data_IF_676323006694
#
_entry.id   IF_676323006694
#
_cell.length_a   1.000
_cell.length_b   1.000
_cell.length_c   1.000
_cell.angle_alpha   90.00
_cell.angle_beta   90.00
_cell.angle_gamma   90.00
#
_symmetry.space_group_name_H-M   'P 1'
#
loop_
_entity.id
_entity.type
_entity.pdbx_description
1 polymer ?
#
# COMPACT_ATOMS: atom_id res chain seq x y z
N UNK A 1 12.73 12.06 18.61
CA UNK A 1 12.56 11.08 17.53
C UNK A 1 12.31 9.93 18.44
N UNK A 2 10.57 9.17 18.01
CA UNK A 2 10.23 8.58 18.74
C UNK A 2 10.74 6.82 18.22
N UNK A 3 11.13 5.91 19.60
CA UNK A 3 11.59 4.98 18.66
C UNK A 3 10.46 4.10 18.08
N UNK A 4 10.67 3.19 17.42
CA UNK A 4 9.98 2.19 16.04
C UNK A 4 9.14 1.15 16.83
N UNK A 5 7.65 0.94 16.80
CA UNK A 5 7.43 -0.30 17.53
C UNK A 5 8.18 -1.69 17.22
N UNK A 6 7.80 -2.48 18.44
CA UNK A 6 8.10 -3.95 17.48
C UNK A 6 8.23 -4.12 16.54
N UNK A 7 6.95 -4.29 16.24
CA UNK A 7 6.69 -4.93 14.88
C UNK A 7 7.07 -4.00 13.77
N UNK A 8 6.79 -2.90 14.38
CA UNK A 8 7.80 -2.18 12.59
C UNK A 8 8.90 -2.15 12.73
N UNK A 9 9.84 -2.57 13.70
CA UNK A 9 11.26 -2.81 13.25
C UNK A 9 11.53 -4.61 13.26
N UNK A 10 10.49 -5.16 12.40
CA UNK A 10 10.51 -6.48 12.45
C UNK A 10 9.85 -6.23 10.85
N UNK A 11 9.30 -5.31 10.33
CA UNK A 11 8.58 -5.55 8.96
C UNK A 11 9.82 -4.65 8.15
N UNK A 12 10.68 -3.88 8.88
CA UNK A 12 12.15 -3.33 8.38
C UNK A 12 13.05 -4.02 8.79
N UNK A 13 13.07 -5.41 7.63
CA UNK A 13 14.08 -6.23 7.19
C UNK A 13 14.98 -6.31 5.68
N UNK A 14 16.24 -6.65 6.10
CA UNK A 14 16.79 -6.96 4.87
C UNK A 14 16.44 -8.21 4.09
N UNK A 15 15.49 -8.82 4.43
CA UNK A 15 14.77 -9.19 4.21
C UNK A 15 13.16 -9.39 3.58
N UNK A 16 12.81 -8.03 4.37
CA UNK A 16 11.10 -8.23 4.19
C UNK A 16 11.11 -6.76 3.45
N UNK A 17 10.42 -6.59 2.68
CA UNK A 17 10.08 -5.04 2.00
C UNK A 17 8.43 -5.15 2.40
N UNK A 18 7.99 -4.36 3.03
CA UNK A 18 5.90 -4.97 3.04
C UNK A 18 5.62 -3.12 2.21
N UNK A 19 5.17 -3.43 1.08
CA UNK A 19 4.36 -2.24 0.11
C UNK A 19 2.90 -2.44 0.82
N UNK A 20 1.89 -1.65 1.34
CA UNK A 20 0.59 -1.14 1.06
C UNK A 20 0.35 -0.60 -0.05
N UNK A 21 -0.36 -1.27 -0.82
CA UNK A 21 -0.83 -0.13 -2.31
C UNK A 21 -2.77 -0.25 -2.31
N UNK A 22 -2.82 1.14 -2.03
CA UNK A 22 -4.04 1.57 -1.68
C UNK A 22 -4.74 1.88 -3.61
N UNK A 23 -5.78 1.43 -3.99
CA UNK A 23 -6.20 1.58 -5.29
C UNK A 23 -7.42 1.95 -5.12
N UNK A 24 -7.69 3.66 -5.26
CA UNK A 24 -9.34 4.01 -5.57
C UNK A 24 -9.40 4.22 -7.02
N UNK A 25 -11.22 4.15 -6.78
CA UNK A 25 -11.72 4.20 -7.97
C UNK A 25 -12.37 5.76 -7.97
N UNK A 26 -12.62 6.56 -8.77
CA UNK A 26 -13.25 7.91 -8.46
C UNK A 26 -14.60 8.01 -9.25
N UNK A 27 -15.48 8.73 -9.25
CA UNK A 27 -16.49 8.98 -10.33
C UNK A 27 -16.26 9.49 -11.42
N UNK A 28 -15.61 11.06 -11.07
CA UNK A 28 -15.04 11.80 -12.09
C UNK A 28 -13.25 11.59 -12.40
N UNK A 29 -13.10 12.16 -13.65
CA UNK A 29 -11.68 11.91 -14.16
C UNK A 29 -10.78 12.63 -12.79
N UNK A 30 -9.59 11.72 -13.27
CA UNK A 30 -9.05 11.78 -11.93
C UNK A 30 -7.83 13.55 -12.59
N UNK A 31 -7.91 13.21 -13.56
CA UNK A 31 -7.12 14.84 -14.13
C UNK A 31 -7.83 16.13 -13.44
N UNK A 32 -9.39 15.78 -12.81
CA UNK A 32 -10.02 17.04 -12.99
C UNK A 32 -9.98 17.13 -11.08
N UNK A 33 -9.29 16.29 -10.41
CA UNK A 33 -9.07 15.98 -9.06
C UNK A 33 -7.80 17.04 -8.37
N UNK A 34 -7.94 17.68 -7.71
CA UNK A 34 -6.78 18.35 -7.10
C UNK A 34 -5.72 17.63 -6.21
N UNK A 35 -5.28 16.64 -6.91
CA UNK A 35 -4.66 15.35 -6.00
C UNK A 35 -3.58 16.00 -4.88
N UNK A 36 -2.89 16.63 -5.53
CA UNK A 36 -1.80 17.05 -4.90
C UNK A 36 -2.02 17.51 -3.24
N UNK A 37 -3.59 18.77 -3.82
CA UNK A 37 -3.83 18.99 -2.58
C UNK A 37 -4.64 18.04 -1.88
N UNK A 38 -5.35 16.97 -2.10
CA UNK A 38 -5.85 16.19 -1.29
C UNK A 38 -4.83 15.11 -0.50
N UNK A 39 -3.70 15.07 -1.19
CA UNK A 39 -2.83 14.08 -0.64
C UNK A 39 -2.34 15.07 0.65
N UNK A 40 -1.73 16.30 0.58
CA UNK A 40 -1.53 17.43 1.15
C UNK A 40 -2.09 17.29 2.35
N UNK A 41 -3.73 17.36 2.18
CA UNK A 41 -4.70 17.73 3.23
C UNK A 41 -4.51 16.61 4.45
N UNK A 42 -4.75 15.15 3.49
CA UNK A 42 -4.69 14.08 4.21
C UNK A 42 -3.67 13.12 4.92
N UNK A 43 -2.41 12.68 3.39
CA UNK A 43 -1.69 12.05 4.05
C UNK A 43 -0.69 12.88 4.71
N UNK A 44 -0.10 13.91 4.31
CA UNK A 44 0.99 14.03 4.77
C UNK A 44 1.08 15.45 6.26
N UNK A 45 -0.66 15.51 6.49
CA UNK A 45 -1.02 15.73 7.81
C UNK A 45 -0.92 14.60 9.19
N UNK A 46 -0.38 13.61 8.74
CA UNK A 46 -0.28 12.53 9.51
C UNK A 46 1.46 12.23 9.76
N UNK A 47 1.91 12.72 10.99
CA UNK A 47 3.75 12.41 11.04
C UNK A 47 4.04 11.10 10.57
N UNK A 48 3.11 9.79 10.69
CA UNK A 48 4.49 8.73 9.77
C UNK A 48 4.58 8.89 8.21
N UNK A 49 3.62 10.00 7.62
CA UNK A 49 3.91 9.26 6.32
C UNK A 49 4.76 10.86 6.04
N UNK A 50 5.14 11.43 6.94
CA UNK A 50 6.52 12.44 6.57
C UNK A 50 7.81 11.81 7.46
N UNK A 51 7.51 10.56 7.85
CA UNK A 51 8.77 10.50 8.79
C UNK A 51 9.29 8.90 8.19
N UNK A 52 10.58 8.84 8.09
CA UNK A 52 11.39 7.60 7.72
C UNK A 52 11.92 7.01 9.21
N UNK A 53 12.36 5.76 9.00
CA UNK A 53 13.09 5.24 9.87
C UNK A 53 14.35 5.15 9.36
N UNK A 54 15.06 5.73 11.05
CA UNK A 54 16.99 6.11 10.94
C UNK A 54 17.34 5.21 12.55
N UNK A 55 18.62 4.42 11.99
CA UNK A 55 19.47 3.96 13.17
C UNK A 55 20.09 5.08 14.12
N UNK A 56 20.03 5.25 14.94
CA UNK A 56 20.28 6.08 16.02
C UNK A 56 22.31 5.74 16.60
N UNK A 57 22.81 5.94 17.10
CA UNK A 57 24.45 5.62 17.40
C UNK A 57 24.04 4.73 18.73
N UNK A 58 23.17 4.76 19.10
CA UNK A 58 22.87 3.33 19.98
C UNK A 58 22.21 2.18 19.49
N UNK A 59 22.04 2.20 17.81
CA UNK A 59 21.71 0.73 17.19
C UNK A 59 20.33 0.95 17.56
N UNK A 60 19.38 1.74 17.60
CA UNK A 60 18.00 1.61 17.94
C UNK A 60 17.23 1.98 16.66
N UNK A 61 16.38 1.81 16.33
CA UNK A 61 15.34 2.25 14.82
C UNK A 61 14.57 3.40 15.76
N UNK A 62 14.11 4.53 15.04
CA UNK A 62 13.58 5.29 15.48
C UNK A 62 12.64 6.36 14.11
N UNK A 63 11.60 6.86 14.50
CA UNK A 63 10.77 7.74 13.24
C UNK A 63 11.70 9.50 13.55
N UNK A 64 12.18 9.38 12.11
CA UNK A 64 13.12 10.80 11.77
C UNK A 64 11.75 11.51 10.55
N UNK A 65 11.22 12.57 11.39
CA UNK A 65 10.65 13.59 9.98
C UNK A 65 11.44 13.69 9.11
N UNK A 66 10.84 13.96 7.96
CA UNK A 66 11.53 14.16 6.65
C UNK A 66 10.71 15.56 5.23
N UNK A 67 10.54 16.24 4.84
CA UNK A 67 10.51 16.86 3.89
C UNK A 67 10.11 15.75 2.75
N UNK A 68 8.45 15.86 2.22
CA UNK A 68 8.13 15.38 1.19
C UNK A 68 7.74 16.23 0.21
N UNK A 69 8.39 15.91 -0.89
CA UNK A 69 8.20 16.41 -2.12
C UNK A 69 7.17 15.70 -3.10
N UNK A 70 5.89 16.39 -2.73
CA UNK A 70 4.53 15.51 -3.58
C UNK A 70 4.83 15.01 -5.33
N UNK A 71 5.63 15.91 -5.83
CA UNK A 71 5.92 15.91 -7.07
C UNK A 71 7.06 15.01 -7.51
N UNK A 72 7.54 14.15 -6.59
CA UNK A 72 8.23 13.04 -6.76
C UNK A 72 7.61 12.04 -6.48
N UNK A 73 6.47 11.85 -6.17
CA UNK A 73 6.07 10.51 -5.64
C UNK A 73 4.20 10.86 -6.21
N UNK A 74 4.05 11.61 -7.06
CA UNK A 74 2.95 11.36 -8.06
C UNK A 74 3.45 11.36 -9.51
N UNK A 75 3.42 9.86 -9.50
CA UNK A 75 3.68 9.26 -10.63
C UNK A 75 2.16 9.23 -11.67
N UNK A 76 2.30 9.66 -12.91
CA UNK A 76 1.12 9.63 -13.67
C UNK A 76 1.53 8.60 -14.81
N UNK A 77 0.81 7.22 -14.91
CA UNK A 77 0.88 6.54 -15.85
C UNK A 77 0.11 7.20 -16.98
N UNK A 78 1.48 7.22 -18.02
CA UNK A 78 1.03 7.63 -19.51
C UNK A 78 0.28 6.14 -20.55
N UNK A 79 -0.76 6.63 -20.41
CA UNK A 79 -1.48 5.09 -21.41
C UNK A 79 -1.80 5.33 -22.90
N UNK A 80 -1.56 4.87 -23.97
CA UNK A 80 -1.58 5.03 -25.11
C UNK A 80 -2.99 4.95 -25.58
N UNK A 81 -3.40 5.68 -25.72
CA UNK A 81 -5.10 6.33 -26.46
C UNK A 81 -5.23 5.67 -27.56
N UNK A 82 -6.86 4.38 -27.54
CA UNK A 82 -7.01 3.17 -28.26
C UNK A 82 -6.88 1.86 -27.47
N UNK A 83 -5.69 1.73 -26.32
CA UNK A 83 -5.88 0.26 -26.52
C UNK A 83 -7.88 -0.63 -26.00
N UNK A 84 -7.34 -1.41 -26.37
CA UNK A 84 -8.32 -2.70 -26.17
C UNK A 84 -8.66 -2.67 -24.44
N UNK A 85 -9.77 -3.31 -23.91
CA UNK A 85 -9.93 -3.47 -22.42
C UNK A 85 -8.87 -4.94 -21.96
N UNK A 86 -8.69 -5.46 -22.65
CA UNK A 86 -7.90 -6.99 -22.28
C UNK A 86 -6.29 -6.49 -22.32
N UNK A 87 -6.02 -5.02 -22.97
CA UNK A 87 -4.46 -4.65 -22.98
C UNK A 87 -4.46 -3.92 -21.65
N UNK A 88 -5.48 -3.54 -21.53
CA UNK A 88 -5.28 -2.88 -19.50
C UNK A 88 -5.40 -3.23 -18.33
N UNK A 89 -6.01 -4.66 -18.47
CA UNK A 89 -5.49 -5.27 -17.11
C UNK A 89 -4.04 -5.76 -17.47
N UNK A 90 -3.17 -6.64 -18.20
CA UNK A 90 -1.87 -6.66 -18.87
C UNK A 90 -1.58 -5.85 -18.38
N UNK A 91 -1.11 -4.51 -18.58
CA UNK A 91 -0.42 -3.66 -18.76
C UNK A 91 -0.31 -2.86 -17.04
N UNK A 92 -1.80 -3.10 -16.39
CA UNK A 92 -1.43 -2.85 -15.16
C UNK A 92 -1.20 -3.69 -14.16
N UNK A 93 -1.02 -4.61 -14.33
CA UNK A 93 -0.41 -6.45 -13.80
C UNK A 93 0.96 -6.21 -14.15
N UNK A 94 1.10 -5.92 -15.19
CA UNK A 94 2.80 -6.10 -15.64
C UNK A 94 3.38 -4.37 -14.82
N UNK A 95 2.63 -3.37 -14.68
CA UNK A 95 2.98 -2.16 -13.62
C UNK A 95 2.83 -2.38 -12.29
N UNK A 96 1.92 -2.90 -11.77
CA UNK A 96 1.95 -2.96 -10.23
C UNK A 96 3.47 -4.23 -10.05
N UNK A 97 3.66 -5.31 -11.22
CA UNK A 97 4.63 -6.36 -10.51
C UNK A 97 6.00 -5.03 -10.46
N UNK A 98 6.23 -4.50 -11.70
CA UNK A 98 7.52 -3.21 -11.07
C UNK A 98 8.08 -2.55 -9.91
N UNK A 99 6.59 -2.11 -9.25
CA UNK A 99 6.70 -1.33 -8.30
C UNK A 99 6.95 -1.99 -7.25
N UNK A 100 6.10 -3.01 -6.96
CA UNK A 100 6.58 -3.88 -5.29
C UNK A 100 6.69 -5.23 -5.30
N UNK A 101 7.54 -5.76 -4.75
CA UNK A 101 7.74 -7.08 -4.25
C UNK A 101 6.99 -8.22 -3.57
N UNK A 102 6.10 -7.72 -3.20
CA UNK A 102 4.88 -8.26 -2.34
C UNK A 102 3.74 -7.21 -2.28
N UNK A 103 2.62 -7.75 -3.34
CA UNK A 103 1.67 -6.62 -3.52
C UNK A 103 0.68 -7.02 -2.89
N UNK A 104 -0.06 -6.18 -1.98
CA UNK A 104 -1.68 -6.41 -1.83
C UNK A 104 -2.29 -4.94 -2.46
N UNK A 105 -2.91 -5.89 -2.99
CA UNK A 105 -4.22 -4.75 -3.37
C UNK A 105 -5.51 -4.91 -2.88
N UNK A 106 -6.24 -3.82 -2.02
CA UNK A 106 -7.37 -3.80 -1.33
C UNK A 106 -8.34 -3.27 -2.70
N UNK A 107 -9.13 -3.51 -3.35
CA UNK A 107 -10.09 -3.03 -3.62
C UNK A 107 -11.54 -2.91 -3.55
N UNK A 108 -12.65 -2.27 -3.45
CA UNK A 108 -13.59 -2.08 -2.85
C UNK A 108 -14.83 -1.79 -4.24
N UNK A 109 -15.93 -2.81 -4.81
CA UNK A 109 -16.61 -2.93 -6.44
C UNK A 109 -18.06 -3.59 -5.40
N UNK A 110 -18.93 -2.43 -6.41
CA UNK A 110 -20.32 -3.02 -5.63
C UNK A 110 -20.45 -3.36 -4.43
N UNK A 111 -19.87 -2.78 -3.40
CA UNK A 111 -20.02 -3.59 -2.08
C UNK A 111 -19.22 -4.96 -1.61
N UNK A 112 -18.70 -5.19 -2.48
CA UNK A 112 -17.86 -6.31 -2.24
C UNK A 112 -16.27 -5.89 -2.07
N UNK A 113 -15.57 -6.47 -1.38
CA UNK A 113 -14.18 -6.28 -0.96
C UNK A 113 -13.27 -7.37 -1.78
N UNK A 114 -12.61 -6.92 -2.09
CA UNK A 114 -11.49 -7.94 -2.60
C UNK A 114 -10.11 -7.81 -2.22
N UNK A 115 -9.36 -8.84 -2.04
CA UNK A 115 -7.76 -8.72 -1.84
C UNK A 115 -7.45 -9.78 -2.19
N UNK A 116 -6.40 -8.93 -3.23
CA UNK A 116 -5.15 -9.97 -3.83
C UNK A 116 -3.89 -9.36 -3.22
N UNK A 117 -3.29 -10.34 -3.06
CA UNK A 117 -1.66 -11.00 -2.43
C UNK A 117 -1.20 -11.36 -3.98
N UNK A 118 0.02 -10.89 -4.15
CA UNK A 118 1.34 -11.30 -5.46
C UNK A 118 2.12 -11.30 -4.72
N UNK A 119 3.33 -11.90 -4.55
CA UNK A 119 4.71 -12.06 -4.29
C UNK A 119 5.53 -12.54 -5.21
N UNK A 120 6.63 -12.38 -5.11
CA UNK A 120 7.66 -13.36 -5.51
C UNK A 120 7.92 -14.63 -5.79
N UNK A 121 8.13 -15.50 -6.38
CA UNK A 121 8.29 -16.97 -6.22
C UNK A 121 9.48 -17.16 -5.19
N UNK A 122 8.86 -17.95 -3.96
CA UNK A 122 10.11 -18.25 -3.21
C UNK A 122 10.21 -17.27 -2.23
N UNK A 123 9.95 -15.78 -2.23
CA UNK A 123 10.08 -14.80 -1.24
C UNK A 123 9.24 -15.20 0.29
N UNK A 124 7.82 -15.78 -0.16
CA UNK A 124 7.12 -15.94 1.03
C UNK A 124 6.17 -17.28 0.80
N UNK A 125 5.81 -17.77 1.61
CA UNK A 125 4.75 -19.00 1.42
C UNK A 125 3.32 -18.39 1.09
N UNK A 126 3.07 -18.63 -0.37
CA UNK A 126 1.66 -17.86 -0.49
C UNK A 126 0.34 -18.75 0.23
N UNK A 127 0.30 -19.66 0.38
CA UNK A 127 -0.36 -20.33 0.88
C UNK A 127 -0.51 -20.03 2.40
N UNK A 128 0.31 -20.22 2.98
CA UNK A 128 0.47 -19.60 4.59
C UNK A 128 -0.29 -17.81 4.62
N UNK A 129 0.72 -17.35 3.70
CA UNK A 129 -0.18 -15.88 3.68
C UNK A 129 -2.02 -15.63 3.39
N UNK A 130 -2.48 -16.92 2.37
CA UNK A 130 -3.43 -16.67 1.82
C UNK A 130 -4.60 -17.02 3.57
N UNK A 131 -3.87 -18.14 4.20
CA UNK A 131 -4.22 -18.61 5.63
C UNK A 131 -4.11 -17.77 6.53
N UNK A 132 -3.38 -16.57 6.76
CA UNK A 132 -3.34 -16.05 7.54
C UNK A 132 -4.32 -14.62 7.10
N UNK A 133 -4.18 -14.31 5.95
CA UNK A 133 -4.87 -13.18 5.63
C UNK A 133 -6.88 -13.56 5.48
N UNK A 134 -7.23 -14.80 5.32
CA UNK A 134 -8.37 -15.65 5.50
C UNK A 134 -8.70 -15.44 7.26
N UNK A 135 -7.81 -15.61 7.92
CA UNK A 135 -8.42 -16.01 9.35
C UNK A 135 -8.08 -14.89 10.18
N UNK A 136 -7.75 -13.70 9.43
CA UNK A 136 -7.73 -11.91 10.24
C UNK A 136 -8.74 -11.53 9.64
N UNK A 137 -9.41 -12.07 8.43
CA UNK A 137 -10.69 -11.46 8.07
C UNK A 137 -12.03 -11.97 8.77
N UNK A 138 -11.46 -13.49 9.19
CA UNK A 138 -12.77 -13.93 9.75
C UNK A 138 -13.02 -12.94 11.64
N UNK A 139 -11.98 -12.80 11.99
CA UNK A 139 -12.07 -12.57 13.22
C UNK A 139 -12.71 -10.79 13.14
N UNK A 140 -11.90 -9.86 11.66
CA UNK A 140 -12.97 -9.02 11.72
C UNK A 140 -14.17 -8.93 11.53
N UNK A 141 -14.60 -9.77 11.12
CA UNK A 141 -16.00 -9.90 10.60
C UNK A 141 -16.93 -10.21 12.06
N UNK A 142 -16.20 -11.56 12.39
CA UNK A 142 -16.88 -11.86 13.86
C UNK A 142 -16.57 -10.31 14.92
N UNK A 143 -15.60 -9.58 14.60
CA UNK A 143 -15.71 -8.37 15.90
C UNK A 143 -16.94 -7.59 15.55
N UNK A 144 -17.47 -7.12 14.50
CA UNK A 144 -17.57 -6.30 13.64
C UNK A 144 -19.22 -6.46 13.33
N UNK A 145 -19.58 -7.80 13.85
CA UNK A 145 -20.84 -8.52 13.85
C UNK A 145 -21.41 -8.46 15.87
N UNK A 146 -20.43 -8.24 16.46
CA UNK A 146 -20.76 -8.18 17.84
C UNK A 146 -21.22 -6.80 18.26
N UNK A 147 -20.85 -5.60 17.01
CA UNK A 147 -21.30 -3.95 17.72
C UNK A 147 -22.87 -3.97 16.93
N UNK A 148 -23.58 -4.93 17.01
CA UNK A 148 -25.16 -5.01 16.20
C UNK A 148 -25.63 -5.57 17.92
#
# INVERSE_FOLDING_TARGET
MEPVSPMGQYLDSNFLCVYILGVLEFEVPIHNLQIASLIKQTLLSIDRFTSIMVCDEKGVKRWKEVEVKLEDHIIEPKFIDGMLMDSYDKAFGEYLSKIAGIVITIMSYMGMIRVTTATEKGFIDEQKLVCYLNHAFEILCREAAKEK
#
